data_IF_643771097555
#
_entry.id   IF_643771097555
#
_cell.length_a   1.000
_cell.length_b   1.000
_cell.length_c   1.000
_cell.angle_alpha   90.00
_cell.angle_beta   90.00
_cell.angle_gamma   90.00
#
_symmetry.space_group_name_H-M   'P 1'
#
loop_
_entity.id
_entity.type
_entity.pdbx_description
1 polymer ?
#
# COMPACT_ATOMS: atom_id res chain seq x y z
N UNK A 1 -8.04 -9.88 29.54
CA UNK A 1 -8.85 -10.75 28.81
C UNK A 1 -9.63 -9.82 27.71
N UNK A 2 -9.33 -10.23 26.09
CA UNK A 2 -10.12 -9.39 25.14
C UNK A 2 -11.60 -9.31 25.28
N UNK A 3 -12.75 -9.00 25.65
CA UNK A 3 -14.35 -9.14 25.39
C UNK A 3 -14.02 -9.49 24.42
N UNK A 4 -14.95 -10.81 24.22
CA UNK A 4 -15.03 -11.63 23.08
C UNK A 4 -15.80 -10.44 21.89
N UNK A 5 -16.94 -10.02 22.51
CA UNK A 5 -17.62 -8.71 21.64
C UNK A 5 -16.38 -7.87 20.91
N UNK A 6 -15.55 -7.40 21.35
CA UNK A 6 -14.09 -6.66 21.00
C UNK A 6 -13.74 -7.13 19.89
N UNK A 7 -13.41 -8.68 20.29
CA UNK A 7 -12.95 -9.52 19.28
C UNK A 7 -13.74 -10.01 18.10
N UNK A 8 -14.70 -9.82 18.43
CA UNK A 8 -15.74 -10.32 16.99
C UNK A 8 -16.41 -8.79 16.02
N UNK A 9 -16.12 -7.46 16.99
CA UNK A 9 -15.97 -6.39 16.31
C UNK A 9 -14.87 -5.92 15.52
N UNK A 10 -13.75 -6.60 15.82
CA UNK A 10 -12.19 -6.35 15.24
C UNK A 10 -12.54 -6.78 14.06
N UNK A 11 -12.11 -6.61 12.59
CA UNK A 11 -12.22 -7.11 11.34
C UNK A 11 -10.61 -8.41 11.56
N UNK A 12 -9.90 -8.11 12.84
CA UNK A 12 -8.78 -9.31 13.54
C UNK A 12 -9.07 -10.37 13.52
N UNK A 13 -10.48 -10.71 14.05
CA UNK A 13 -11.12 -11.97 14.03
C UNK A 13 -11.26 -12.83 12.73
N UNK A 14 -11.18 -12.47 11.45
CA UNK A 14 -11.66 -12.85 10.20
C UNK A 14 -10.35 -13.25 9.69
N UNK A 15 -9.36 -12.38 9.37
CA UNK A 15 -8.19 -12.61 9.46
C UNK A 15 -7.18 -13.28 10.44
N UNK A 16 -7.26 -13.50 11.17
CA UNK A 16 -6.26 -13.84 12.42
C UNK A 16 -6.82 -15.01 13.24
N UNK A 17 -8.42 -16.19 13.44
CA UNK A 17 -8.99 -17.28 12.91
C UNK A 17 -9.47 -18.05 11.81
N UNK A 18 -9.98 -17.39 11.09
CA UNK A 18 -10.08 -17.76 9.48
C UNK A 18 -9.25 -17.68 9.02
N UNK A 19 -8.46 -16.71 9.04
CA UNK A 19 -6.95 -16.75 8.06
C UNK A 19 -6.27 -17.80 8.38
N UNK A 20 -6.29 -18.45 9.06
CA UNK A 20 -5.08 -19.61 9.24
C UNK A 20 -5.55 -20.74 8.94
N UNK A 21 -6.80 -20.91 8.40
CA UNK A 21 -7.58 -22.03 7.63
C UNK A 21 -7.74 -21.87 6.59
N UNK A 22 -7.48 -20.98 6.07
CA UNK A 22 -7.87 -20.13 4.67
C UNK A 22 -6.64 -20.89 3.84
N UNK A 23 -7.23 -22.01 3.01
CA UNK A 23 -6.24 -22.86 2.47
C UNK A 23 -5.32 -22.24 0.95
N UNK A 24 -5.60 -21.00 1.11
CA UNK A 24 -5.07 -20.41 0.19
C UNK A 24 -3.71 -19.40 0.08
N UNK A 25 -3.98 -19.25 1.58
CA UNK A 25 -2.95 -18.52 2.40
C UNK A 25 -1.62 -19.04 3.09
N UNK A 26 -1.85 -20.69 3.16
CA UNK A 26 -1.12 -21.75 3.01
C UNK A 26 -0.02 -22.05 2.00
N UNK A 27 -0.65 -21.27 1.13
CA UNK A 27 0.10 -21.58 -0.46
C UNK A 27 1.36 -20.99 -0.54
N UNK A 28 2.59 -21.80 -1.22
CA UNK A 28 3.60 -21.20 -1.37
C UNK A 28 3.56 -19.96 -1.87
N UNK A 29 3.85 -18.89 -1.50
CA UNK A 29 3.83 -17.01 -2.28
C UNK A 29 5.22 -16.56 -2.70
N UNK A 30 4.47 -16.85 -3.93
CA UNK A 30 6.25 -16.31 -4.71
C UNK A 30 5.96 -14.69 -5.49
N UNK A 31 7.49 -13.99 -5.37
CA UNK A 31 7.29 -12.75 -5.55
C UNK A 31 8.85 -12.76 -7.05
N UNK A 32 8.37 -11.95 -7.57
CA UNK A 32 9.37 -11.86 -8.96
C UNK A 32 11.03 -11.73 -8.56
N UNK A 33 12.03 -12.25 -9.00
CA UNK A 33 13.20 -11.74 -8.66
C UNK A 33 13.39 -10.79 -9.14
N UNK A 34 13.92 -9.64 -8.26
CA UNK A 34 14.08 -7.93 -8.55
C UNK A 34 13.40 -7.16 -7.88
N UNK A 35 12.10 -8.02 -7.29
CA UNK A 35 10.51 -6.96 -7.02
C UNK A 35 9.87 -6.80 -7.88
N UNK A 36 8.37 -6.56 -6.92
CA UNK A 36 7.42 -6.47 -8.02
C UNK A 36 7.46 -5.62 -9.05
N UNK A 37 8.41 -4.83 -9.47
CA UNK A 37 8.01 -3.79 -10.41
C UNK A 37 8.23 -4.12 -11.61
N UNK A 38 9.09 -5.40 -11.49
CA UNK A 38 9.66 -6.67 -12.67
C UNK A 38 7.93 -6.96 -13.10
N UNK A 39 7.22 -6.74 -13.00
CA UNK A 39 5.57 -7.07 -13.44
C UNK A 39 5.07 -6.06 -14.43
N UNK A 40 5.44 -4.73 -14.08
CA UNK A 40 5.28 -3.76 -14.83
C UNK A 40 6.18 -3.61 -16.03
N UNK A 41 7.48 -3.86 -15.52
CA UNK A 41 8.94 -3.90 -16.73
C UNK A 41 8.12 -5.12 -17.82
N UNK A 42 7.54 -6.29 -16.95
CA UNK A 42 7.08 -7.53 -18.28
C UNK A 42 6.08 -6.85 -18.85
N UNK A 43 5.29 -5.97 -18.65
CA UNK A 43 4.27 -5.43 -19.43
C UNK A 43 4.57 -4.38 -20.72
N UNK A 44 5.23 -3.59 -19.72
CA UNK A 44 5.87 -2.63 -20.87
C UNK A 44 6.62 -2.98 -21.99
N UNK A 45 7.34 -4.53 -21.98
CA UNK A 45 8.48 -4.80 -22.56
C UNK A 45 7.24 -5.24 -23.59
N UNK A 46 5.76 -5.93 -23.47
CA UNK A 46 5.19 -6.85 -24.79
C UNK A 46 3.94 -5.44 -24.67
N UNK A 47 4.09 -4.41 -24.82
CA UNK A 47 2.59 -3.29 -24.69
C UNK A 47 3.02 -3.22 -26.36
N UNK A 48 2.25 -3.52 -27.51
CA UNK A 48 2.33 -2.14 -28.82
C UNK A 48 2.36 -1.13 -28.69
N UNK A 49 1.51 -0.07 -27.79
CA UNK A 49 1.31 1.05 -27.60
C UNK A 49 1.85 1.31 -26.36
N UNK A 50 2.97 2.63 -25.87
CA UNK A 50 3.56 2.54 -24.80
C UNK A 50 2.66 3.66 -23.99
N UNK A 51 2.43 3.64 -22.53
CA UNK A 51 1.71 4.17 -21.84
C UNK A 51 2.49 5.77 -22.28
N UNK A 52 1.58 6.62 -22.13
CA UNK A 52 1.31 8.46 -22.28
C UNK A 52 1.72 8.94 -20.73
N UNK A 53 2.82 9.20 -20.09
CA UNK A 53 3.10 9.26 -18.84
C UNK A 53 2.80 11.12 -18.83
N UNK A 54 2.84 11.05 -17.55
CA UNK A 54 2.66 13.05 -16.79
C UNK A 54 1.30 13.39 -17.35
N UNK A 55 0.52 12.69 -17.86
CA UNK A 55 -0.65 13.14 -18.86
C UNK A 55 -1.84 12.74 -17.60
N UNK A 56 -2.30 14.19 -16.70
CA UNK A 56 -3.45 13.82 -15.97
C UNK A 56 -4.54 14.16 -16.85
N UNK A 57 -5.59 12.92 -16.31
CA UNK A 57 -6.88 13.36 -16.43
C UNK A 57 -7.73 14.07 -16.16
N UNK A 58 -7.96 15.11 -16.72
CA UNK A 58 -9.01 16.28 -16.43
C UNK A 58 -10.78 15.97 -16.48
N UNK A 59 -11.11 15.06 -17.82
CA UNK A 59 -12.13 15.19 -18.12
C UNK A 59 -12.79 13.70 -18.57
N UNK A 60 -13.67 13.17 -18.16
CA UNK A 60 -14.07 11.71 -19.12
C UNK A 60 -15.30 11.59 -18.94
N UNK A 61 -15.58 11.73 -20.75
CA UNK A 61 -17.07 12.20 -20.71
C UNK A 61 -17.95 10.73 -21.98
N UNK A 62 -18.92 9.75 -21.35
CA UNK A 62 -20.00 9.29 -22.29
C UNK A 62 -20.37 9.93 -23.55
N UNK A 63 -20.13 9.34 -24.63
CA UNK A 63 -21.04 9.70 -26.24
C UNK A 63 -21.49 8.53 -26.29
N UNK A 64 -22.62 9.22 -27.47
CA UNK A 64 -23.07 7.87 -28.18
C UNK A 64 -22.35 6.32 -28.80
N UNK A 65 -21.57 7.18 -29.02
CA UNK A 65 -20.88 6.52 -30.27
C UNK A 65 -19.20 6.04 -29.29
N UNK A 66 -18.84 5.61 -27.70
CA UNK A 66 -17.66 5.67 -27.24
C UNK A 66 -17.32 6.64 -25.89
N UNK A 67 -16.93 7.20 -25.71
CA UNK A 67 -16.04 7.83 -24.51
C UNK A 67 -15.03 8.73 -25.23
N UNK A 68 -14.68 10.34 -25.03
CA UNK A 68 -13.91 11.33 -24.87
C UNK A 68 -13.30 11.17 -23.54
N UNK A 69 -11.96 11.17 -23.68
CA UNK A 69 -10.70 11.65 -22.74
C UNK A 69 -9.84 12.94 -22.86
N UNK A 70 -10.16 13.53 -21.94
CA UNK A 70 -9.35 15.23 -22.00
C UNK A 70 -8.23 14.57 -21.16
N UNK A 71 -6.82 14.72 -21.09
CA UNK A 71 -5.58 14.88 -20.19
C UNK A 71 -4.66 16.12 -20.13
N UNK A 72 -3.97 16.74 -19.65
CA UNK A 72 -3.20 17.48 -19.32
C UNK A 72 -2.03 16.91 -19.55
N UNK A 73 -0.79 17.70 -20.68
CA UNK A 73 0.46 16.78 -20.55
C UNK A 73 1.10 18.06 -20.98
N UNK A 74 2.33 18.60 -20.14
CA UNK A 74 3.27 19.54 -20.23
C UNK A 74 2.56 20.90 -20.28
N UNK A 75 1.47 21.04 -20.22
CA UNK A 75 0.87 22.61 -19.81
C UNK A 75 -0.52 22.73 -20.94
N UNK A 76 -0.50 21.50 -21.52
CA UNK A 76 -1.54 21.39 -22.61
C UNK A 76 -2.42 20.45 -22.60
N UNK A 77 -3.87 20.52 -23.14
CA UNK A 77 -5.22 19.57 -22.79
C UNK A 77 -4.68 19.43 -24.23
N UNK A 78 -5.18 17.14 -24.61
CA UNK A 78 -5.36 16.67 -25.40
C UNK A 78 -6.50 15.86 -24.94
N UNK A 79 -7.13 15.77 -26.54
CA UNK A 79 -8.50 15.29 -25.77
C UNK A 79 -8.48 13.48 -27.03
N UNK A 80 -8.87 12.71 -26.32
CA UNK A 80 -8.89 11.46 -27.38
C UNK A 80 -10.11 11.01 -27.29
N UNK A 81 -10.23 10.28 -28.26
CA UNK A 81 -11.71 9.36 -28.47
C UNK A 81 -11.52 8.09 -28.59
N UNK A 82 -12.92 7.15 -27.97
CA UNK A 82 -12.22 5.34 -28.15
C UNK A 82 -13.51 5.07 -27.67
N UNK A 83 -13.79 3.56 -28.26
CA UNK A 83 -15.06 2.89 -28.07
C UNK A 83 -15.32 3.06 -26.71
N UNK A 84 -14.43 2.35 -25.80
CA UNK A 84 -14.21 2.20 -24.26
C UNK A 84 -13.13 2.48 -23.59
N UNK A 85 -13.04 2.96 -22.21
CA UNK A 85 -11.96 3.38 -21.01
C UNK A 85 -12.53 2.55 -20.14
N UNK A 86 -11.13 1.99 -20.06
CA UNK A 86 -11.05 1.44 -18.86
C UNK A 86 -10.62 2.26 -17.91
N UNK A 87 -11.12 2.83 -16.73
CA UNK A 87 -10.53 3.69 -15.96
C UNK A 87 -10.22 2.88 -14.18
N UNK A 88 -8.94 2.73 -14.16
CA UNK A 88 -8.31 2.92 -12.72
C UNK A 88 -7.90 3.83 -11.92
N UNK A 89 -8.52 4.64 -11.91
CA UNK A 89 -8.25 5.99 -11.12
C UNK A 89 -9.18 5.71 -9.66
N UNK A 90 -8.61 6.01 -8.41
CA UNK A 90 -9.48 5.54 -7.76
C UNK A 90 -10.48 6.32 -7.44
N UNK A 91 -11.75 6.06 -7.00
CA UNK A 91 -12.94 6.56 -7.16
C UNK A 91 -12.89 8.20 -6.14
N UNK A 92 -12.44 8.25 -5.13
CA UNK A 92 -12.13 9.30 -4.82
C UNK A 92 -11.54 10.36 -5.49
N UNK A 93 -10.31 10.12 -6.31
CA UNK A 93 -10.06 11.17 -7.51
C UNK A 93 -11.06 11.16 -8.76
N UNK A 94 -11.26 10.34 -9.03
CA UNK A 94 -12.59 10.19 -9.99
C UNK A 94 -14.20 11.40 -9.71
N UNK A 95 -14.13 11.18 -8.42
CA UNK A 95 -15.43 11.97 -7.77
C UNK A 95 -15.43 13.49 -8.41
N UNK A 96 -13.79 13.92 -8.40
CA UNK A 96 -13.12 15.65 -9.20
C UNK A 96 -12.77 15.80 -10.26
N UNK A 97 -13.04 14.77 -10.88
CA UNK A 97 -12.98 14.78 -12.56
C UNK A 97 -14.49 15.30 -13.39
N UNK A 98 -14.02 16.02 -13.91
CA UNK A 98 -15.06 16.73 -15.05
C UNK A 98 -16.08 15.51 -15.33
N UNK A 99 -17.11 14.95 -15.85
CA UNK A 99 -17.76 14.00 -16.21
C UNK A 99 -19.39 14.28 -16.60
N UNK A 100 -19.97 13.09 -17.15
CA UNK A 100 -21.54 13.40 -17.32
C UNK A 100 -22.16 11.75 -17.13
N UNK A 101 -21.44 11.42 -15.71
CA UNK A 101 -22.02 10.50 -15.35
C UNK A 101 -23.44 10.85 -14.78
N UNK A 102 -24.12 9.56 -14.43
CA UNK A 102 -25.31 9.49 -13.97
C UNK A 102 -25.58 10.43 -12.30
N UNK A 103 -26.25 11.19 -11.65
CA UNK A 103 -26.15 11.57 -10.08
C UNK A 103 -26.27 10.43 -9.01
N UNK A 104 -26.78 9.00 -9.55
CA UNK A 104 -26.19 7.69 -8.75
C UNK A 104 -25.29 7.58 -8.86
N UNK A 105 -24.12 7.31 -10.19
CA UNK A 105 -23.52 7.16 -9.97
C UNK A 105 -22.17 7.80 -9.54
N UNK A 106 -22.02 9.81 -9.31
CA UNK A 106 -21.66 9.86 -9.09
C UNK A 106 -21.67 9.96 -7.60
N UNK A 107 -22.88 9.96 -6.95
CA UNK A 107 -23.38 9.39 -5.60
C UNK A 107 -22.66 8.48 -5.11
N UNK A 108 -22.68 7.15 -5.70
CA UNK A 108 -21.27 6.32 -5.80
C UNK A 108 -20.01 6.43 -5.30
N UNK A 109 -19.55 7.42 -6.32
CA UNK A 109 -18.36 7.94 -6.26
C UNK A 109 -18.05 8.84 -4.93
N UNK A 110 -18.78 9.85 -4.91
CA UNK A 110 -18.78 10.45 -3.61
C UNK A 110 -18.81 9.79 -2.18
N UNK A 111 -19.48 8.79 -2.38
CA UNK A 111 -19.46 8.22 -0.57
C UNK A 111 -18.63 6.98 -0.53
N UNK A 112 -17.60 6.62 -1.56
CA UNK A 112 -16.29 6.14 -0.92
C UNK A 112 -15.17 6.63 -0.72
N UNK A 113 -15.14 6.19 0.49
CA UNK A 113 -13.76 6.60 1.40
C UNK A 113 -12.50 6.08 1.23
N UNK A 114 -11.22 7.07 1.10
CA UNK A 114 -10.06 6.21 1.05
C UNK A 114 -9.45 5.42 2.38
N UNK A 115 -9.28 4.33 2.58
CA UNK A 115 -8.31 4.05 3.67
C UNK A 115 -6.92 4.15 3.61
N UNK A 116 -6.31 4.29 4.98
CA UNK A 116 -5.12 4.97 5.33
C UNK A 116 -4.28 3.40 5.26
N UNK A 117 -2.84 4.17 5.17
CA UNK A 117 -2.27 2.61 5.39
C UNK A 117 -0.44 3.41 5.46
N UNK A 118 0.15 3.12 6.82
CA UNK A 118 1.98 3.47 6.82
C UNK A 118 2.11 2.29 6.65
N UNK A 119 3.61 2.88 6.31
CA UNK A 119 4.78 1.31 6.13
C UNK A 119 5.96 2.00 6.35
N UNK A 120 6.79 1.10 7.33
CA UNK A 120 8.47 1.27 7.56
C UNK A 120 9.27 0.27 7.11
N UNK A 121 10.19 0.20 5.77
CA UNK A 121 11.09 -0.81 5.69
C UNK A 121 12.67 -0.20 6.19
N UNK A 122 13.13 -0.88 6.69
CA UNK A 122 14.28 -1.06 6.79
C UNK A 122 15.41 -1.70 6.80
N UNK A 123 16.44 -1.53 6.08
CA UNK A 123 17.65 -2.40 5.63
C UNK A 123 18.16 -2.65 6.47
N UNK A 124 18.56 -4.18 7.05
CA UNK A 124 19.34 -4.59 7.71
C UNK A 124 20.55 -5.30 7.66
N UNK A 125 21.61 -5.08 8.25
CA UNK A 125 22.64 -5.46 7.94
C UNK A 125 22.91 -7.30 8.48
N UNK A 126 22.15 -7.44 9.26
CA UNK A 126 22.18 -8.78 9.71
C UNK A 126 20.93 -9.27 9.82
N UNK A 127 20.21 -10.41 9.22
CA UNK A 127 18.52 -11.33 9.90
C UNK A 127 18.94 -11.40 10.83
N UNK A 128 18.59 -10.73 11.85
CA UNK A 128 19.07 -10.97 13.36
C UNK A 128 17.86 -11.88 13.63
N UNK A 129 17.02 -11.99 13.22
CA UNK A 129 15.40 -12.81 13.79
C UNK A 129 15.83 -13.95 13.02
N UNK A 130 16.23 -14.87 12.46
CA UNK A 130 16.71 -16.14 11.79
C UNK A 130 17.57 -16.37 13.09
N UNK A 131 18.23 -16.10 13.95
CA UNK A 131 18.87 -16.77 15.59
C UNK A 131 17.83 -17.21 16.24
N UNK A 132 16.75 -16.34 16.08
CA UNK A 132 15.29 -16.54 17.05
C UNK A 132 14.49 -17.68 16.54
N UNK A 133 15.13 -18.62 15.30
CA UNK A 133 14.23 -18.85 14.50
C UNK A 133 12.80 -18.76 13.63
N UNK A 134 13.23 -17.73 13.45
CA UNK A 134 12.09 -16.56 12.63
C UNK A 134 12.61 -16.60 10.96
N UNK A 135 11.83 -16.96 10.40
CA UNK A 135 12.16 -17.36 8.44
C UNK A 135 10.59 -16.39 7.59
N UNK A 136 9.67 -15.78 8.47
CA UNK A 136 8.80 -15.56 8.00
C UNK A 136 7.73 -14.64 9.31
N UNK A 137 6.57 -14.26 8.40
CA UNK A 137 5.26 -13.96 9.67
C UNK A 137 5.36 -12.65 10.46
N UNK A 138 5.00 -12.34 11.52
CA UNK A 138 4.30 -11.28 11.58
C UNK A 138 4.37 -11.32 13.23
N UNK A 139 4.54 -9.88 13.87
CA UNK A 139 4.80 -9.92 15.41
C UNK A 139 4.15 -8.75 15.34
N UNK A 140 2.71 -8.93 16.00
CA UNK A 140 1.57 -7.83 16.56
C UNK A 140 1.91 -6.94 17.78
N UNK A 141 1.71 -5.62 17.92
CA UNK A 141 2.21 -4.64 18.69
C UNK A 141 1.05 -3.88 19.39
N UNK A 142 0.84 -3.33 20.35
CA UNK A 142 -0.23 -2.22 20.86
C UNK A 142 0.51 -0.93 20.49
N UNK A 143 2.23 -1.15 20.10
CA UNK A 143 2.56 0.06 19.73
C UNK A 143 1.97 0.65 18.46
N UNK A 144 2.27 2.04 18.11
CA UNK A 144 1.79 2.62 16.92
C UNK A 144 2.54 1.89 15.60
N UNK A 145 3.46 1.40 15.52
CA UNK A 145 3.76 -0.03 14.03
C UNK A 145 2.59 -1.01 13.83
N UNK A 146 2.21 -1.33 15.28
CA UNK A 146 0.68 -2.42 14.97
C UNK A 146 1.87 -3.41 14.36
N UNK A 147 2.09 -3.79 13.65
CA UNK A 147 3.03 -4.74 12.66
C UNK A 147 4.51 -4.64 12.55
N UNK A 148 5.00 -6.08 12.85
CA UNK A 148 6.50 -6.08 12.43
C UNK A 148 6.59 -7.30 11.69
N UNK A 149 6.94 -6.81 10.62
CA UNK A 149 7.16 -8.25 9.41
C UNK A 149 8.68 -8.56 9.06
N UNK A 150 8.86 -9.90 8.73
CA UNK A 150 9.82 -10.75 8.62
C UNK A 150 10.14 -11.05 6.92
N UNK A 151 10.02 -10.41 6.60
CA UNK A 151 10.54 -11.06 4.79
C UNK A 151 11.28 -11.72 4.66
N UNK A 152 10.88 -13.18 4.30
CA UNK A 152 11.77 -14.23 3.84
C UNK A 152 12.79 -14.45 2.59
N UNK A 153 12.29 -13.29 1.55
CA UNK A 153 13.10 -12.68 0.29
C UNK A 153 14.77 -13.34 1.23
N UNK A 154 15.20 -14.13 0.21
CA UNK A 154 16.71 -13.79 0.31
C UNK A 154 16.90 -14.76 1.55
N UNK A 155 16.43 -15.80 2.23
CA UNK A 155 16.92 -16.38 3.29
C UNK A 155 18.36 -16.79 3.76
N UNK A 156 19.13 -16.70 5.11
CA UNK A 156 20.21 -17.33 5.00
C UNK A 156 21.24 -16.66 4.14
N UNK A 157 21.10 -15.45 3.90
CA UNK A 157 22.23 -14.27 3.43
C UNK A 157 22.09 -13.37 4.39
N UNK A 158 22.86 -12.71 4.67
CA UNK A 158 23.29 -11.82 5.91
C UNK A 158 22.51 -10.79 6.10
N UNK A 159 22.42 -10.18 5.13
CA UNK A 159 21.45 -8.98 4.66
C UNK A 159 20.16 -9.03 4.65
N UNK A 160 19.14 -8.37 4.97
CA UNK A 160 17.85 -8.20 4.40
C UNK A 160 16.68 -7.36 4.96
N UNK A 161 15.30 -7.31 4.62
CA UNK A 161 14.33 -5.90 5.26
C UNK A 161 13.85 -6.75 6.09
N UNK A 162 13.41 -5.60 7.10
CA UNK A 162 12.53 -5.85 8.05
C UNK A 162 12.06 -5.01 7.92
N UNK A 163 10.52 -5.17 7.70
CA UNK A 163 9.45 -4.19 8.30
C UNK A 163 8.86 -3.39 8.79
N UNK A 164 9.76 -2.40 9.40
CA UNK A 164 9.08 -1.75 10.62
C UNK A 164 8.16 -1.46 11.47
N UNK A 165 7.03 -1.57 10.55
CA UNK A 165 5.39 -0.89 10.41
C UNK A 165 5.13 -1.22 9.29
N UNK A 166 3.50 -1.82 9.88
CA UNK A 166 2.20 -2.14 8.58
C UNK A 166 1.26 -1.36 9.75
N UNK A 167 0.35 -0.36 9.23
CA UNK A 167 -0.58 -0.01 9.97
C UNK A 167 -1.70 0.50 9.22
N UNK A 168 -2.75 -0.30 9.74
CA UNK A 168 -3.72 0.34 8.65
C UNK A 168 -5.49 1.60 9.26
N UNK A 169 -4.94 1.75 10.57
CA UNK A 169 -5.53 2.21 11.77
C UNK A 169 -5.10 3.98 11.20
N UNK A 170 -6.66 4.64 11.03
CA UNK A 170 -6.26 5.88 10.54
C UNK A 170 -6.20 7.03 11.80
N UNK A 171 -5.93 7.00 12.85
CA UNK A 171 -5.76 7.51 13.69
C UNK A 171 -3.71 7.47 13.61
N UNK A 172 -3.67 6.30 13.84
CA UNK A 172 -2.24 5.95 14.10
C UNK A 172 -1.47 6.51 12.93
N UNK A 173 -2.40 5.92 11.71
CA UNK A 173 -1.52 6.39 10.09
C UNK A 173 -1.48 8.29 10.64
N UNK A 174 -1.95 8.53 10.79
CA UNK A 174 -1.82 9.82 11.25
C UNK A 174 -1.20 10.88 11.81
N UNK A 175 -0.75 9.94 12.83
CA UNK A 175 0.51 10.27 13.89
C UNK A 175 1.63 10.53 12.68
N UNK A 176 1.96 9.04 12.19
CA UNK A 176 2.91 9.25 11.15
C UNK A 176 3.13 9.67 9.97
N UNK A 177 1.55 10.48 9.32
CA UNK A 177 1.94 11.84 8.30
C UNK A 177 2.29 12.73 8.51
N UNK A 178 2.41 13.25 9.88
CA UNK A 178 3.12 14.32 11.11
C UNK A 178 4.21 14.83 10.70
N UNK A 179 4.67 13.51 11.20
CA UNK A 179 6.00 13.51 11.31
C UNK A 179 6.92 13.66 9.90
N UNK A 180 8.43 13.93 10.05
CA UNK A 180 9.13 14.02 9.06
C UNK A 180 9.30 12.23 8.66
N UNK A 181 10.02 11.89 7.58
CA UNK A 181 10.96 11.08 7.00
C UNK A 181 11.98 10.15 8.80
N UNK A 182 12.38 10.92 8.78
CA UNK A 182 13.51 10.85 10.00
C UNK A 182 12.55 10.62 11.33
N UNK A 183 12.15 11.39 11.51
CA UNK A 183 11.05 10.82 12.97
C UNK A 183 10.14 9.53 12.45
N UNK A 184 9.58 9.50 11.74
CA UNK A 184 8.91 8.29 11.15
C UNK A 184 9.92 6.79 11.29
N UNK A 185 11.54 7.13 11.19
CA UNK A 185 12.08 5.90 10.82
C UNK A 185 12.69 5.74 12.34
N UNK A 186 12.76 6.76 13.26
CA UNK A 186 13.27 6.62 14.74
C UNK A 186 11.97 6.01 15.49
N UNK A 187 11.06 6.71 15.06
CA UNK A 187 9.89 5.99 15.96
C UNK A 187 9.45 4.46 15.81
N UNK A 188 9.19 4.16 14.62
CA UNK A 188 9.68 2.68 14.35
C UNK A 188 10.53 1.90 14.92
N UNK A 189 11.78 2.48 14.87
CA UNK A 189 12.70 1.53 15.12
C UNK A 189 12.97 1.15 16.94
N UNK A 190 12.21 2.55 17.65
CA UNK A 190 11.89 2.40 18.98
C UNK A 190 11.06 1.70 19.41
N UNK A 191 9.88 1.56 18.58
CA UNK A 191 9.08 0.68 18.69
C UNK A 191 9.67 -1.22 18.21
N UNK A 192 10.56 -1.20 17.17
CA UNK A 192 11.36 -2.50 16.96
C UNK A 192 11.49 -2.95 18.45
N UNK A 193 12.78 -1.94 18.85
CA UNK A 193 13.39 -2.19 19.99
C UNK A 193 12.64 -3.06 21.40
N UNK A 194 11.72 -2.73 21.06
CA UNK A 194 10.64 -3.21 22.50
C UNK A 194 10.62 -4.38 22.29
N UNK A 195 9.88 -5.32 21.02
CA UNK A 195 9.94 -6.66 20.65
C UNK A 195 11.53 -7.23 20.65
N UNK A 196 12.42 -6.80 20.00
CA UNK A 196 13.66 -7.24 19.35
C UNK A 196 15.06 -6.34 19.93
N UNK A 197 15.17 -6.43 22.04
CA UNK A 197 15.77 -5.53 22.31
C UNK A 197 17.61 -5.51 21.58
N UNK A 198 18.14 -4.14 21.25
CA UNK A 198 19.02 -4.36 20.01
C UNK A 198 19.43 -4.37 19.12
N UNK A 199 17.78 -4.44 18.61
CA UNK A 199 18.03 -4.61 16.48
C UNK A 199 18.09 -3.30 15.99
N UNK A 200 17.82 -2.27 16.78
CA UNK A 200 18.26 -0.57 15.89
C UNK A 200 20.00 -0.74 15.35
N UNK A 201 20.70 -1.62 16.21
CA UNK A 201 22.32 -1.66 15.92
C UNK A 201 22.76 -2.09 14.54
N UNK A 202 21.58 -2.85 14.37
CA UNK A 202 21.39 -3.77 12.67
C UNK A 202 21.17 -2.54 11.28
N UNK A 203 20.41 -1.70 11.91
CA UNK A 203 19.70 -0.60 10.79
C UNK A 203 20.46 0.11 10.21
N UNK A 204 20.77 0.48 9.05
CA UNK A 204 21.93 0.73 7.92
C UNK A 204 20.90 1.69 7.14
N UNK A 205 19.76 1.31 6.64
CA UNK A 205 18.96 2.62 6.31
C UNK A 205 17.61 1.85 6.51
N UNK A 206 16.37 2.97 6.14
CA UNK A 206 15.57 2.78 5.86
C UNK A 206 14.77 4.05 5.10
N UNK A 207 13.15 3.32 4.62
CA UNK A 207 12.12 4.25 4.07
C UNK A 207 10.73 4.03 4.91
N UNK A 208 9.77 5.31 4.64
CA UNK A 208 8.77 5.12 5.62
C UNK A 208 7.82 5.61 4.16
N UNK A 209 6.62 5.29 4.35
CA UNK A 209 5.66 5.26 3.20
C UNK A 209 4.38 5.95 3.99
N UNK A 210 3.70 6.97 3.98
CA UNK A 210 2.87 7.45 4.34
C UNK A 210 1.41 7.63 3.33
N UNK A 211 0.88 6.37 2.87
CA UNK A 211 0.25 6.27 1.53
C UNK A 211 -0.58 7.31 1.12
N UNK A 212 -1.37 7.75 2.59
CA UNK A 212 -2.70 9.23 1.98
C UNK A 212 -2.15 10.10 2.20
N UNK A 213 -0.46 10.73 1.78
CA UNK A 213 0.48 12.09 1.41
C UNK A 213 0.85 10.97 -0.15
N UNK A 214 1.11 10.28 -0.61
CA UNK A 214 1.56 9.62 -2.10
C UNK A 214 0.75 10.90 -3.04
N UNK A 215 1.30 10.68 -3.94
CA UNK A 215 0.62 11.84 -5.40
C UNK A 215 0.00 10.78 -5.70
N UNK A 216 -1.15 11.22 -6.09
CA UNK A 216 -2.14 9.96 -7.11
C UNK A 216 -2.51 9.09 -6.57
N UNK A 217 -1.97 8.47 -5.45
CA UNK A 217 -2.43 7.29 -4.54
C UNK A 217 -2.93 7.99 -3.24
N UNK A 218 -2.73 8.83 -2.41
CA UNK A 218 -3.63 9.11 -1.16
C UNK A 218 -4.19 8.51 -0.38
N UNK A 219 -3.59 7.14 -0.51
CA UNK A 219 -4.64 6.39 0.36
C UNK A 219 -4.01 4.99 -0.10
N UNK A 220 -4.73 3.67 0.76
CA UNK A 220 -4.55 2.43 0.61
C UNK A 220 -6.31 2.11 0.41
N UNK A 221 -6.78 1.05 -0.65
CA UNK A 221 -7.89 0.69 -0.65
C UNK A 221 -8.99 1.73 -0.83
N UNK A 222 -10.09 1.46 -0.45
CA UNK A 222 -11.48 2.00 -0.41
C UNK A 222 -12.28 1.39 0.46
N UNK A 223 -12.87 2.12 1.13
CA UNK A 223 -14.44 2.09 2.31
C UNK A 223 -15.50 2.53 2.02
#
# INVERSE_FOLDING_TARGET
>A
PIELKAMLDSQFWYGGLLGAELYDWCEPLMEPVGGMDGVIKGFLRNLKTQPVLNAQVKKIYNRDNGVEVTYEQGGKLHTVQADYCFNNIPAYFMAGIDNNFSETYQAGLDSVKRGHLFKIAYQMSERFWERDGIYGGISYTTDPINQLWYPSHDIHVQKGILLGAYTWDAKVSGIFEKMTPQERLTAGALSAEKIHPGCSKYIENGISIPWARMNHQMGCGMR
#
